data_IF_402808860412
#
_entry.id   IF_402808860412
#
_cell.length_a   1.000
_cell.length_b   1.000
_cell.length_c   1.000
_cell.angle_alpha   90.00
_cell.angle_beta   90.00
_cell.angle_gamma   90.00
#
_symmetry.space_group_name_H-M   'P 1'
#
loop_
_entity.id
_entity.type
_entity.pdbx_description
1 polymer ?
#
# COMPACT_ATOMS: atom_id res chain seq x y z
N UNK A 1 -13.29 -7.45 1.07
CA UNK A 1 -12.22 -6.29 1.77
C UNK A 1 -11.83 -5.83 0.08
N UNK A 2 -12.39 -4.50 -0.31
CA UNK A 2 -12.34 -4.17 -1.68
C UNK A 2 -10.69 -3.18 -1.82
N UNK A 3 -10.04 -2.83 -0.42
CA UNK A 3 -9.07 -2.08 -0.09
C UNK A 3 -7.43 -2.96 0.36
N UNK A 4 -6.73 -2.52 -0.18
CA UNK A 4 -5.45 -3.04 0.77
C UNK A 4 -3.79 -1.97 0.54
N UNK A 5 -3.38 -2.08 1.65
CA UNK A 5 -2.02 -1.32 1.66
C UNK A 5 -1.24 -2.63 1.43
N UNK A 6 -0.24 -1.96 0.21
CA UNK A 6 0.57 -2.56 -0.10
C UNK A 6 1.97 -1.86 0.12
N UNK A 7 2.76 -2.92 0.99
CA UNK A 7 4.04 -1.97 1.76
C UNK A 7 5.16 -2.55 1.53
N UNK A 8 6.42 -1.85 1.34
CA UNK A 8 7.78 -2.28 0.46
C UNK A 8 8.29 -1.59 1.35
N UNK A 9 9.32 -2.91 2.26
CA UNK A 9 10.43 -2.10 2.85
C UNK A 9 11.89 -2.40 2.19
N UNK A 10 12.50 -1.14 1.78
CA UNK A 10 13.32 -1.68 0.53
C UNK A 10 14.54 -2.31 0.38
N UNK A 11 14.94 -1.96 1.92
CA UNK A 11 16.42 -2.60 2.36
C UNK A 11 16.11 -4.48 2.25
N UNK A 12 14.93 -4.80 3.06
CA UNK A 12 14.62 -6.32 2.81
C UNK A 12 13.87 -6.96 1.39
N UNK A 13 13.91 -6.13 0.17
CA UNK A 13 13.00 -6.55 -0.84
C UNK A 13 11.37 -6.70 -0.43
N UNK A 14 11.19 -6.72 1.50
CA UNK A 14 9.83 -7.48 1.81
C UNK A 14 8.71 -6.71 1.11
N UNK A 15 7.70 -7.22 0.66
CA UNK A 15 6.39 -6.72 0.41
C UNK A 15 5.14 -7.47 1.57
N UNK A 16 4.44 -6.17 1.86
CA UNK A 16 3.30 -7.22 2.82
C UNK A 16 2.22 -6.24 2.12
N UNK A 17 1.00 -6.86 2.81
CA UNK A 17 -0.10 -6.67 1.74
C UNK A 17 -1.14 -6.67 3.25
N UNK A 18 -2.03 -5.79 3.61
CA UNK A 18 -2.70 -4.73 4.90
C UNK A 18 -4.34 -5.07 4.11
N UNK A 19 -5.06 -6.25 4.13
CA UNK A 19 -6.61 -5.94 3.64
C UNK A 19 -7.23 -4.88 4.60
N UNK A 20 -8.63 -4.21 4.25
CA UNK A 20 -9.10 -3.06 4.93
C UNK A 20 -10.50 -3.09 4.01
N UNK A 21 -11.90 -3.05 5.04
CA UNK A 21 -12.65 -3.06 4.64
C UNK A 21 -13.16 -1.32 3.95
N UNK A 22 -12.75 -0.37 4.41
CA UNK A 22 -12.83 1.16 4.20
C UNK A 22 -11.55 1.82 3.91
N UNK A 23 -11.20 2.69 3.20
CA UNK A 23 -10.33 3.60 2.95
C UNK A 23 -9.84 4.22 4.21
N UNK A 24 -10.41 4.74 5.09
CA UNK A 24 -10.64 5.20 6.22
C UNK A 24 -9.17 4.38 7.43
N UNK A 25 -10.34 3.02 7.41
CA UNK A 25 -9.24 2.06 8.08
C UNK A 25 -7.13 1.94 8.02
N UNK A 26 -7.13 2.44 6.78
CA UNK A 26 -5.69 2.57 6.45
C UNK A 26 -5.06 3.61 6.76
N UNK A 27 -5.90 4.29 7.14
CA UNK A 27 -5.04 6.39 6.81
C UNK A 27 -4.39 6.00 8.28
N UNK A 28 -4.90 5.50 9.34
CA UNK A 28 -3.58 5.36 10.52
C UNK A 28 -2.15 4.75 10.25
N UNK A 29 -2.19 3.87 9.24
CA UNK A 29 -1.30 2.87 8.95
C UNK A 29 -0.42 3.97 8.08
N UNK A 30 -0.82 4.36 7.04
CA UNK A 30 -0.72 5.19 6.25
C UNK A 30 0.43 6.87 7.08
N UNK A 31 -0.28 7.41 8.11
CA UNK A 31 0.28 8.15 8.72
C UNK A 31 1.79 7.35 9.88
N UNK A 32 1.59 6.57 10.06
CA UNK A 32 2.69 6.01 10.65
C UNK A 32 3.95 5.86 9.46
N UNK A 33 3.29 5.21 8.67
CA UNK A 33 4.53 5.38 7.51
C UNK A 33 5.09 6.12 7.28
N UNK A 34 4.32 7.21 6.99
CA UNK A 34 4.69 8.75 6.72
C UNK A 34 5.36 9.16 7.79
N UNK A 35 5.18 8.96 8.83
CA UNK A 35 6.42 9.52 9.99
C UNK A 35 7.48 8.84 9.96
N UNK A 36 7.48 7.65 9.48
CA UNK A 36 9.07 6.54 9.77
C UNK A 36 9.27 7.00 8.11
N UNK A 37 8.96 7.37 7.19
CA UNK A 37 9.84 8.00 6.03
C UNK A 37 10.52 9.58 6.51
N UNK A 38 9.97 10.37 7.15
CA UNK A 38 10.20 11.64 7.70
C UNK A 38 11.08 10.87 8.18
N UNK A 39 11.37 10.47 9.30
CA UNK A 39 12.51 9.42 9.93
C UNK A 39 13.48 8.67 9.42
N UNK A 40 13.27 8.71 8.26
CA UNK A 40 14.57 8.09 7.11
C UNK A 40 14.39 6.85 6.70
N UNK A 41 13.04 5.94 7.15
CA UNK A 41 13.18 4.93 6.77
C UNK A 41 12.89 4.29 5.19
N UNK A 42 13.21 3.25 5.09
CA UNK A 42 13.15 3.58 3.81
C UNK A 42 12.55 1.93 2.88
N UNK A 43 10.93 2.79 3.05
CA UNK A 43 9.33 2.56 2.90
C UNK A 43 9.01 2.85 1.99
N UNK A 44 7.96 2.33 1.54
CA UNK A 44 7.35 2.93 0.07
C UNK A 44 5.79 2.15 0.45
N UNK A 45 4.84 2.60 -0.27
CA UNK A 45 3.28 1.63 0.58
C UNK A 45 2.18 2.59 -1.07
N UNK A 46 1.84 1.57 -1.44
CA UNK A 46 0.54 1.93 -2.31
C UNK A 46 -1.11 1.27 -1.39
N UNK A 47 -1.99 2.20 -1.82
CA UNK A 47 -3.12 1.79 -1.28
C UNK A 47 -3.93 1.56 -2.87
N UNK A 48 -4.67 0.68 -2.25
CA UNK A 48 -5.01 0.06 -3.57
C UNK A 48 -6.67 -0.35 -3.01
N UNK A 49 -7.43 -0.20 -4.30
CA UNK A 49 -8.95 -0.69 -4.26
C UNK A 49 -9.02 -1.15 -5.70
N UNK A 50 -9.93 -2.46 -5.29
CA UNK A 50 -10.14 -3.49 -6.42
C UNK A 50 -11.80 -3.17 -6.65
N UNK A 51 -12.28 -2.67 -7.91
CA UNK A 51 -13.71 -2.23 -8.03
C UNK A 51 -14.38 -3.33 -8.48
N UNK A 52 -15.53 -3.16 -8.77
CA UNK A 52 -16.98 -4.23 -9.50
C UNK A 52 -16.41 -5.42 -10.23
N UNK A 53 -15.49 -4.66 -11.15
CA UNK A 53 -14.53 -5.19 -12.32
C UNK A 53 -13.94 -5.93 -12.05
N UNK A 54 -12.62 -5.91 -10.62
CA UNK A 54 -12.22 -6.67 -10.86
C UNK A 54 -10.63 -6.10 -10.81
N UNK A 55 -10.79 -4.73 -11.35
CA UNK A 55 -9.85 -3.65 -11.89
C UNK A 55 -9.24 -3.06 -10.40
N UNK A 56 -7.74 -2.71 -10.33
CA UNK A 56 -7.29 -2.53 -9.29
C UNK A 56 -6.87 -0.55 -9.64
N UNK A 57 -7.28 0.13 -8.78
CA UNK A 57 -7.18 1.41 -8.65
C UNK A 57 -6.02 1.96 -7.30
N UNK A 58 -5.24 2.49 -7.99
CA UNK A 58 -4.39 3.18 -6.97
C UNK A 58 -4.87 4.53 -6.26
N UNK A 59 -5.11 4.47 -4.98
CA UNK A 59 -5.78 5.77 -4.25
C UNK A 59 -5.03 6.62 -3.74
N UNK A 60 -3.44 5.79 -3.36
CA UNK A 60 -2.49 7.07 -2.92
C UNK A 60 -1.33 6.19 -3.00
N UNK A 61 -0.42 6.87 -2.57
CA UNK A 61 1.17 6.19 -2.85
C UNK A 61 2.02 6.82 -2.52
N UNK A 62 3.26 6.62 -1.98
CA UNK A 62 4.27 7.22 -1.42
C UNK A 62 5.99 6.18 -1.46
N UNK A 63 7.07 6.86 -1.58
CA UNK A 63 7.81 6.46 -1.84
C UNK A 63 7.93 5.97 -3.51
N UNK A 64 8.79 5.53 -3.62
CA UNK A 64 9.46 4.65 -5.00
C UNK A 64 7.71 4.34 -5.64
N UNK A 65 7.74 4.13 -6.92
CA UNK A 65 6.30 3.70 -8.13
C UNK A 65 6.73 2.37 -7.79
N UNK A 66 5.63 2.14 -6.97
CA UNK A 66 5.16 0.40 -6.87
C UNK A 66 4.38 -0.51 -8.67
N UNK A 67 4.18 -0.11 -9.50
CA UNK A 67 3.87 -0.20 -10.26
C UNK A 67 3.49 -1.57 -10.91
N UNK A 68 4.62 -2.30 -10.86
CA UNK A 68 4.76 -3.46 -10.79
C UNK A 68 4.05 -4.39 -9.69
N UNK A 69 3.41 -3.83 -8.78
CA UNK A 69 3.29 -4.40 -7.31
C UNK A 69 1.65 -4.75 -7.55
N UNK A 70 0.70 -3.77 -8.45
CA UNK A 70 -0.35 -4.24 -8.36
C UNK A 70 -0.89 -5.47 -9.05
N UNK A 71 0.48 -6.34 -9.36
CA UNK A 71 0.63 -7.64 -9.90
C UNK A 71 0.24 -8.72 -8.90
N UNK A 72 0.68 -8.12 -7.26
CA UNK A 72 0.70 -8.51 -6.36
C UNK A 72 -0.72 -9.15 -6.07
N UNK A 73 -0.71 -11.11 -6.14
CA UNK A 73 -2.20 -11.57 -6.34
C UNK A 73 -3.15 -11.11 -5.04
N UNK A 74 -4.28 -10.57 -5.33
CA UNK A 74 -5.72 -10.25 -4.40
C UNK A 74 -5.78 -10.93 -3.88
N UNK A 75 -5.78 -11.12 -2.36
CA UNK A 75 -6.59 -12.48 -1.83
C UNK A 75 -7.62 -11.84 -1.17
#
# INVERSE_FOLDING_TARGET
MNYRLVIRWQRTCEVSTTPFNDANDAWSLIHCLDCAMENGAEVGYELQYRNENGDIEVIDYAGEPIGEWTNVRWN
#
